data_IF_885721868128
#
_entry.id   IF_885721868128
#
_cell.length_a   1.000
_cell.length_b   1.000
_cell.length_c   1.000
_cell.angle_alpha   90.00
_cell.angle_beta   90.00
_cell.angle_gamma   90.00
#
_symmetry.space_group_name_H-M   'P 1'
#
loop_
_entity.id
_entity.type
_entity.pdbx_description
1 polymer ?
#
# COMPACT_ATOMS: atom_id res chain seq x y z
N UNK A 1 -23.42 -13.86 -1.85
CA UNK A 1 -22.06 -14.20 -1.61
C UNK A 1 -21.54 -13.94 -0.28
N UNK A 2 -21.08 -14.67 0.69
CA UNK A 2 -20.76 -14.02 1.97
C UNK A 2 -19.35 -14.19 2.12
N UNK A 3 -19.37 -12.70 2.31
CA UNK A 3 -17.86 -12.70 2.93
C UNK A 3 -17.65 -13.00 3.84
N UNK A 4 -15.99 -14.09 3.40
CA UNK A 4 -15.03 -14.67 4.01
C UNK A 4 -14.76 -13.33 5.11
N UNK A 5 -14.65 -13.72 6.41
CA UNK A 5 -14.76 -13.27 8.02
C UNK A 5 -13.05 -13.73 8.34
N UNK A 6 -12.37 -13.05 8.06
CA UNK A 6 -11.10 -13.38 8.65
C UNK A 6 -10.77 -13.12 10.32
N UNK A 7 -11.22 -14.31 10.30
CA UNK A 7 -10.61 -14.65 12.23
C UNK A 7 -9.11 -14.22 12.59
N UNK A 8 -8.91 -13.05 13.24
CA UNK A 8 -7.01 -12.92 13.35
C UNK A 8 -7.62 -13.42 14.89
N UNK A 9 -6.63 -14.27 15.14
CA UNK A 9 -6.61 -15.06 16.23
C UNK A 9 -5.30 -13.83 17.62
N UNK A 10 -5.98 -13.23 18.40
CA UNK A 10 -5.35 -12.90 19.20
C UNK A 10 -5.31 -11.11 19.47
N UNK A 11 -6.89 -10.81 18.59
CA UNK A 11 -7.44 -9.68 18.53
C UNK A 11 -7.73 -9.00 19.32
N UNK A 12 -8.57 -9.73 20.73
CA UNK A 12 -8.83 -9.31 21.69
C UNK A 12 -7.80 -8.77 22.71
N UNK A 13 -6.45 -9.41 22.82
CA UNK A 13 -5.57 -9.32 23.86
C UNK A 13 -4.57 -8.12 23.41
N UNK A 14 -4.72 -8.21 21.90
CA UNK A 14 -4.15 -6.93 21.35
C UNK A 14 -5.14 -6.10 21.74
N UNK A 15 -6.13 -5.81 21.66
CA UNK A 15 -6.78 -4.53 22.21
C UNK A 15 -7.46 -3.88 23.49
N UNK A 16 -6.45 -4.88 24.43
CA UNK A 16 -6.75 -5.07 25.43
C UNK A 16 -5.56 -4.31 26.06
N UNK A 17 -4.14 -4.67 25.16
CA UNK A 17 -2.44 -4.33 25.85
C UNK A 17 -2.40 -2.65 25.03
N UNK A 18 -3.04 -2.43 24.06
CA UNK A 18 -3.24 -1.17 22.76
C UNK A 18 -4.29 -0.62 23.66
N UNK A 19 -5.27 -0.63 24.64
CA UNK A 19 -5.84 0.01 25.30
C UNK A 19 -5.58 0.73 26.59
N UNK A 20 -4.41 0.35 27.34
CA UNK A 20 -3.35 0.28 28.09
C UNK A 20 -2.42 1.76 27.81
N UNK A 21 -2.18 1.91 25.96
CA UNK A 21 -0.79 2.84 25.64
C UNK A 21 -1.49 4.02 25.24
N UNK A 22 -0.97 5.34 25.56
CA UNK A 22 -1.49 6.47 24.73
C UNK A 22 -1.88 6.67 23.16
N UNK A 23 -3.31 7.20 23.31
CA UNK A 23 -3.51 7.50 21.37
C UNK A 23 -2.64 7.46 21.05
N UNK A 24 -1.83 8.94 21.02
CA UNK A 24 -0.50 8.83 19.69
C UNK A 24 0.39 7.52 19.62
N UNK A 25 0.73 7.26 20.82
CA UNK A 25 1.54 5.89 20.38
C UNK A 25 0.85 4.96 19.68
N UNK A 26 -0.43 4.51 20.20
CA UNK A 26 -1.29 3.89 19.35
C UNK A 26 -1.50 3.64 18.34
N UNK A 27 -2.20 4.75 17.97
CA UNK A 27 -2.17 4.94 16.02
C UNK A 27 -0.52 5.22 15.77
N UNK A 28 0.65 5.14 15.71
CA UNK A 28 1.88 4.98 15.55
C UNK A 28 2.17 3.77 15.09
N UNK A 29 2.12 2.63 16.37
CA UNK A 29 2.22 1.14 16.12
C UNK A 29 1.07 0.47 14.99
N UNK A 30 0.34 1.34 15.80
CA UNK A 30 -1.25 0.57 14.01
C UNK A 30 -0.41 1.10 12.24
N UNK A 31 -0.24 2.10 12.60
CA UNK A 31 0.41 2.53 11.23
C UNK A 31 1.61 2.10 10.86
N UNK A 32 2.92 1.66 11.58
CA UNK A 32 3.46 1.02 11.30
C UNK A 32 3.80 -0.47 10.84
N UNK A 33 2.86 -1.22 11.94
CA UNK A 33 2.24 -2.72 10.98
C UNK A 33 1.16 -2.80 9.61
N UNK A 34 0.18 -1.89 9.61
CA UNK A 34 -0.45 -1.86 8.40
C UNK A 34 0.49 -1.45 7.27
N UNK A 35 1.36 -0.38 7.68
CA UNK A 35 2.48 0.07 6.37
C UNK A 35 3.64 -1.43 6.24
N UNK A 36 3.98 -2.04 7.00
CA UNK A 36 4.68 -2.77 7.01
C UNK A 36 4.34 -3.92 6.14
N UNK A 37 2.45 -4.66 6.21
CA UNK A 37 1.99 -5.49 5.35
C UNK A 37 1.55 -5.49 4.18
N UNK A 38 1.29 -3.65 4.09
CA UNK A 38 1.25 -2.93 2.87
C UNK A 38 2.50 -2.72 1.48
N UNK A 39 3.75 -2.56 2.35
CA UNK A 39 4.56 -3.11 1.69
C UNK A 39 4.74 -4.22 0.67
N UNK A 40 4.12 -5.47 1.29
CA UNK A 40 4.48 -6.65 0.23
C UNK A 40 3.42 -6.96 -0.76
N UNK A 41 2.18 -6.22 -0.66
CA UNK A 41 1.24 -5.74 -1.52
C UNK A 41 1.82 -4.63 -2.52
N UNK A 42 2.21 -3.95 -2.15
CA UNK A 42 3.42 -2.55 -3.04
C UNK A 42 3.83 -3.11 -3.86
N UNK A 43 4.83 -4.34 -3.50
CA UNK A 43 6.35 -5.08 -4.03
C UNK A 43 5.32 -6.12 -5.08
N UNK A 44 4.44 -6.67 -4.58
CA UNK A 44 4.01 -7.37 -5.93
C UNK A 44 3.01 -6.84 -6.83
N UNK A 45 2.32 -5.78 -6.56
CA UNK A 45 1.85 -4.56 -7.60
C UNK A 45 3.10 -4.28 -8.62
N UNK A 46 4.18 -3.75 -7.65
CA UNK A 46 5.64 -3.44 -8.86
C UNK A 46 6.10 -4.68 -10.02
N UNK A 47 6.12 -5.88 -9.17
CA UNK A 47 6.10 -6.49 -9.95
C UNK A 47 5.52 -6.93 -11.52
N UNK A 48 4.28 -6.75 -11.26
CA UNK A 48 3.17 -7.48 -12.32
C UNK A 48 2.90 -5.66 -13.03
N UNK A 49 3.59 -4.76 -12.65
CA UNK A 49 3.11 -3.48 -13.23
C UNK A 49 4.11 -3.37 -14.41
N UNK A 50 2.94 -3.57 -16.00
CA UNK A 50 3.75 -3.26 -17.11
C UNK A 50 4.69 -2.46 -17.43
N UNK A 51 5.29 -2.60 -17.85
CA UNK A 51 7.17 -1.80 -17.94
C UNK A 51 7.07 -1.78 -19.73
N UNK A 52 7.18 -0.42 -20.28
CA UNK A 52 7.05 0.09 -21.45
C UNK A 52 8.44 -1.11 -21.91
N UNK A 53 8.58 -1.54 -23.08
CA UNK A 53 10.11 -2.24 -23.77
C UNK A 53 10.25 -0.89 -24.92
N UNK A 54 11.86 -0.17 -25.02
CA UNK A 54 12.09 0.77 -25.93
C UNK A 54 12.12 -0.30 -27.60
N UNK A 55 11.50 0.84 -27.98
CA UNK A 55 11.75 0.64 -29.90
C UNK A 55 10.00 -0.42 -30.36
N UNK A 56 9.03 0.01 -29.19
CA UNK A 56 7.88 -0.98 -29.80
C UNK A 56 7.04 0.29 -29.85
N UNK A 57 7.04 1.36 -29.27
CA UNK A 57 6.19 2.04 -29.17
C UNK A 57 6.69 3.92 -30.01
N UNK A 58 5.79 4.22 -30.87
CA UNK A 58 5.60 5.21 -31.58
C UNK A 58 5.99 6.87 -30.86
N UNK A 59 5.22 6.30 -29.80
CA UNK A 59 5.49 7.64 -29.02
C UNK A 59 6.24 7.53 -27.47
N UNK A 60 7.45 6.77 -27.74
CA UNK A 60 8.40 6.64 -26.66
C UNK A 60 9.52 7.65 -26.78
N UNK A 61 10.04 8.42 -27.28
CA UNK A 61 11.40 8.99 -27.59
C UNK A 61 11.17 10.27 -25.78
N UNK A 62 9.96 10.50 -25.23
CA UNK A 62 10.31 11.07 -24.03
C UNK A 62 9.63 10.78 -22.78
N UNK A 63 8.76 9.32 -23.06
CA UNK A 63 8.31 8.83 -21.83
C UNK A 63 9.47 7.79 -21.30
N UNK A 64 9.51 7.67 -19.97
CA UNK A 64 10.88 7.00 -19.76
C UNK A 64 10.18 5.46 -19.01
N UNK A 65 10.86 4.03 -19.37
CA UNK A 65 9.95 3.18 -18.78
C UNK A 65 10.20 3.00 -17.30
N UNK A 66 9.30 2.37 -16.61
CA UNK A 66 9.13 2.36 -15.72
C UNK A 66 8.59 3.25 -14.70
N UNK A 67 7.84 4.26 -15.82
CA UNK A 67 7.04 5.17 -14.98
C UNK A 67 6.59 5.13 -13.49
N UNK A 68 5.23 4.02 -14.23
CA UNK A 68 3.91 3.46 -13.06
C UNK A 68 4.77 2.83 -12.14
N UNK A 69 5.34 2.22 -11.83
CA UNK A 69 6.27 0.95 -11.34
C UNK A 69 6.68 1.34 -10.61
N UNK A 70 7.91 2.81 -10.93
CA UNK A 70 8.13 3.56 -9.53
C UNK A 70 7.69 4.13 -9.02
N UNK A 71 6.01 4.92 -9.40
CA UNK A 71 5.35 5.68 -8.93
C UNK A 71 4.08 4.97 -8.05
N UNK A 72 4.27 3.53 -7.51
CA UNK A 72 3.56 2.40 -6.54
C UNK A 72 4.20 2.72 -5.21
N UNK A 73 3.32 3.36 -4.70
CA UNK A 73 3.63 4.04 -3.00
C UNK A 73 2.29 3.42 -2.53
N UNK A 74 3.32 2.89 -0.78
CA UNK A 74 2.24 2.64 0.31
C UNK A 74 2.13 4.41 1.10
N UNK A 75 0.75 4.92 1.34
CA UNK A 75 0.55 5.70 1.45
C UNK A 75 -0.44 5.62 2.66
N UNK A 76 -0.62 6.51 3.93
CA UNK A 76 -1.57 6.90 5.05
C UNK A 76 -2.50 7.59 4.43
N UNK A 77 -3.73 7.06 4.97
CA UNK A 77 -5.08 7.84 4.01
C UNK A 77 -4.70 9.30 5.21
N UNK A 78 -5.61 10.72 4.40
CA UNK A 78 -5.75 11.49 5.04
C UNK A 78 -7.02 11.63 5.85
N UNK A 79 -8.14 10.74 4.98
CA UNK A 79 -9.13 10.88 6.00
C UNK A 79 -9.32 10.39 6.71
N UNK A 80 -8.85 8.77 7.07
CA UNK A 80 -9.02 8.16 8.58
C UNK A 80 -8.25 8.78 9.27
N UNK A 81 -7.20 9.33 9.12
CA UNK A 81 -6.22 10.32 9.98
C UNK A 81 -6.98 11.41 10.64
N UNK A 82 -7.87 12.25 9.58
CA UNK A 82 -8.84 13.43 10.44
C UNK A 82 -10.08 12.33 11.19
N UNK A 83 -10.55 11.33 10.45
CA UNK A 83 -11.66 11.29 11.80
C UNK A 83 -11.18 10.66 13.21
N UNK A 84 -9.37 10.02 13.03
CA UNK A 84 -9.17 9.75 14.66
C UNK A 84 -8.64 8.18 14.05
N UNK A 85 -8.75 7.70 13.01
CA UNK A 85 -8.65 5.95 12.51
C UNK A 85 -6.90 6.35 12.13
N UNK A 86 -6.18 4.89 11.64
CA UNK A 86 -4.95 4.59 10.71
C UNK A 86 -5.92 3.82 9.48
N UNK A 87 -5.44 4.62 7.93
CA UNK A 87 -5.45 3.96 7.36
C UNK A 87 -4.45 3.56 6.59
N UNK A 88 -4.08 2.64 5.60
CA UNK A 88 -3.10 2.56 5.37
C UNK A 88 -3.11 1.48 3.44
N UNK A 89 -3.02 2.25 2.42
CA UNK A 89 -3.38 2.36 0.99
C UNK A 89 -2.21 2.02 0.02
N UNK A 90 -2.19 1.00 -1.03
CA UNK A 90 -1.25 1.37 -1.77
C UNK A 90 -1.71 1.64 -3.48
N UNK A 91 -1.23 2.77 -3.74
CA UNK A 91 -1.66 3.01 -5.25
C UNK A 91 -0.47 4.12 -5.91
N UNK A 92 -0.70 4.21 -6.89
CA UNK A 92 0.22 4.77 -8.01
C UNK A 92 0.22 6.81 -7.58
N UNK A 93 1.04 6.86 -7.09
CA UNK A 93 1.32 8.45 -6.78
C UNK A 93 1.25 9.75 -8.14
N UNK A 94 0.74 10.25 -8.34
CA UNK A 94 0.71 11.54 -9.11
C UNK A 94 1.70 12.04 -9.24
N UNK A 95 2.48 13.40 -10.08
CA UNK A 95 3.24 14.08 -10.33
C UNK A 95 2.92 14.81 -9.50
N UNK A 96 3.52 15.77 -9.02
CA UNK A 96 2.95 17.23 -8.41
C UNK A 96 2.26 18.01 -8.95
N UNK A 97 1.06 18.84 -8.13
CA UNK A 97 -0.09 19.98 -8.71
C UNK A 97 1.03 20.25 -10.04
N UNK A 98 0.71 21.03 -10.39
CA UNK A 98 0.96 21.91 -12.17
C UNK A 98 1.85 21.23 -12.94
N UNK A 99 2.19 19.82 -12.76
CA UNK A 99 3.32 18.85 -13.71
C UNK A 99 2.55 17.71 -13.63
N UNK A 100 1.18 17.51 -13.88
CA UNK A 100 0.08 16.29 -14.33
C UNK A 100 0.12 16.53 -15.66
N UNK A 101 0.35 15.46 -16.13
CA UNK A 101 -0.40 14.81 -17.61
C UNK A 101 0.45 14.22 -18.69
N UNK A 102 -0.05 14.52 -19.67
CA UNK A 102 0.89 14.13 -21.19
C UNK A 102 2.06 14.38 -21.34
N UNK A 103 2.04 16.16 -21.07
CA UNK A 103 3.86 16.37 -21.58
C UNK A 103 4.72 16.13 -20.16
N UNK A 104 4.22 15.73 -18.91
CA UNK A 104 5.38 15.25 -17.90
C UNK A 104 6.05 14.03 -18.36
N UNK A 105 6.71 13.33 -18.81
CA UNK A 105 7.10 12.31 -19.16
C UNK A 105 7.63 11.36 -17.88
N UNK A 106 7.78 11.59 -16.67
CA UNK A 106 7.92 11.59 -15.46
C UNK A 106 6.19 11.29 -14.64
N UNK A 107 5.15 11.76 -14.86
CA UNK A 107 4.01 11.83 -14.64
C UNK A 107 3.62 10.24 -15.05
N UNK A 108 2.87 9.20 -14.08
CA UNK A 108 2.28 8.14 -13.95
C UNK A 108 0.73 8.56 -14.57
N UNK A 109 0.42 9.48 -14.71
CA UNK A 109 -1.31 9.91 -15.36
C UNK A 109 -1.84 8.64 -16.29
N UNK A 110 -1.36 8.11 -16.72
CA UNK A 110 -1.92 6.78 -18.24
C UNK A 110 -1.97 5.37 -16.98
N UNK A 111 -1.54 5.43 -15.93
CA UNK A 111 -1.76 4.11 -15.30
C UNK A 111 -2.88 3.58 -14.70
N UNK A 112 -4.24 4.45 -14.85
CA UNK A 112 -5.72 3.85 -15.14
C UNK A 112 -5.86 2.76 -16.71
N UNK A 113 -5.29 3.35 -17.59
CA UNK A 113 -5.59 2.84 -18.44
C UNK A 113 -4.59 1.56 -18.85
N UNK A 114 -3.75 1.54 -17.96
CA UNK A 114 -3.32 0.54 -17.59
C UNK A 114 -3.32 -0.52 -16.88
N UNK A 115 -4.87 -0.48 -15.94
CA UNK A 115 -5.14 -1.17 -14.77
C UNK A 115 -6.74 -1.53 -15.81
N UNK A 116 -6.78 -0.78 -15.89
CA UNK A 116 -8.43 -1.21 -16.50
C UNK A 116 -8.89 -0.83 -18.06
N UNK A 117 -7.53 -0.66 -19.05
CA UNK A 117 -7.87 -0.88 -20.37
C UNK A 117 -8.84 0.37 -20.90
N UNK A 118 -8.73 0.00 -21.97
CA UNK A 118 -9.41 1.42 -22.77
C UNK A 118 -10.53 0.88 -23.87
N UNK A 119 -11.37 1.50 -24.56
CA UNK A 119 -11.43 0.84 -26.07
C UNK A 119 -10.46 0.49 -27.14
N UNK A 120 -9.28 0.94 -27.33
CA UNK A 120 -8.47 0.19 -27.89
C UNK A 120 -7.29 -0.37 -27.09
N UNK A 121 -6.97 -0.40 -25.68
CA UNK A 121 -6.55 -0.71 -25.52
C UNK A 121 -6.63 -2.20 -24.21
N UNK A 122 -5.83 -3.16 -24.35
CA UNK A 122 -6.79 -4.78 -23.14
C UNK A 122 -6.42 -4.24 -21.65
N UNK A 123 -6.51 -4.35 -20.61
CA UNK A 123 -6.73 -4.17 -19.39
C UNK A 123 -5.32 -4.83 -18.65
N UNK A 124 -4.61 -4.55 -18.08
CA UNK A 124 -3.37 -5.24 -17.30
C UNK A 124 -3.21 -4.85 -16.28
N UNK A 125 -4.23 -5.44 -15.43
CA UNK A 125 -4.41 -5.19 -14.06
C UNK A 125 -3.00 -5.18 -13.25
N UNK A 126 -2.74 -4.66 -12.39
CA UNK A 126 -1.69 -4.78 -11.61
C UNK A 126 -1.50 -4.39 -10.06
N UNK A 127 -2.70 -3.51 -9.66
CA UNK A 127 -2.81 -3.17 -8.80
C UNK A 127 -3.97 -4.69 -8.04
N UNK A 128 -5.20 -4.63 -9.24
CA UNK A 128 -5.53 -6.43 -8.95
C UNK A 128 -5.41 -7.44 -8.80
N UNK A 129 -4.44 -7.98 -9.29
CA UNK A 129 -3.64 -8.89 -9.15
C UNK A 129 -2.38 -8.86 -7.92
N UNK A 130 -2.51 -7.91 -7.25
CA UNK A 130 -1.43 -7.78 -6.29
C UNK A 130 -2.45 -7.70 -4.96
N UNK A 131 -4.02 -8.17 -4.87
CA UNK A 131 -4.52 -8.50 -3.76
C UNK A 131 -4.06 -9.81 -3.56
N UNK A 132 -3.88 -10.42 -4.24
CA UNK A 132 -3.44 -12.06 -4.10
C UNK A 132 -2.30 -12.07 -2.76
N UNK A 133 -1.37 -11.10 -2.73
CA UNK A 133 -0.73 -10.63 -1.05
C UNK A 133 -1.34 -10.40 -0.11
N UNK A 134 -2.45 -10.01 -0.20
CA UNK A 134 -3.38 -9.70 1.17
C UNK A 134 -2.86 -11.03 2.29
N UNK A 135 -3.05 -12.23 1.85
CA UNK A 135 -3.08 -13.13 3.25
C UNK A 135 -1.53 -12.68 3.84
N UNK A 136 -0.42 -12.54 3.43
CA UNK A 136 1.12 -12.41 3.66
C UNK A 136 1.33 -11.42 4.41
N UNK A 137 0.59 -10.32 3.61
CA UNK A 137 0.41 -8.99 4.46
C UNK A 137 -0.39 -8.72 5.50
N UNK A 138 -1.29 -9.55 5.83
CA UNK A 138 -2.28 -9.78 7.06
C UNK A 138 -1.24 -10.62 8.03
N UNK A 139 -0.47 -11.77 7.84
CA UNK A 139 0.77 -12.48 8.33
C UNK A 139 1.52 -11.28 9.04
N UNK A 140 2.13 -10.49 7.95
CA UNK A 140 3.39 -9.85 8.39
C UNK A 140 2.90 -8.55 9.16
N UNK A 141 1.47 -8.42 9.22
CA UNK A 141 0.97 -6.93 10.26
C UNK A 141 0.72 -7.74 12.09
N UNK A 142 0.45 -9.11 11.62
CA UNK A 142 0.20 -9.58 13.19
C UNK A 142 1.63 -9.85 13.60
N UNK A 143 2.70 -10.26 12.93
CA UNK A 143 3.93 -10.57 13.41
C UNK A 143 4.78 -9.28 13.96
N UNK A 144 4.57 -8.01 13.15
CA UNK A 144 4.83 -6.88 13.81
C UNK A 144 3.79 -6.32 15.05
N UNK A 145 2.10 -6.43 15.16
CA UNK A 145 1.86 -6.33 16.51
C UNK A 145 1.93 -7.34 17.77
N UNK A 146 2.46 -8.79 17.14
CA UNK A 146 2.87 -9.73 18.20
C UNK A 146 4.01 -9.11 18.42
N UNK A 147 4.85 -8.93 17.90
CA UNK A 147 6.68 -8.34 18.32
C UNK A 147 6.43 -7.08 18.82
N UNK A 148 5.60 -6.24 19.04
CA UNK A 148 5.52 -5.07 19.19
C UNK A 148 4.88 -5.16 20.86
N UNK A 149 3.71 -5.99 21.21
CA UNK A 149 3.44 -6.50 22.55
C UNK A 149 4.74 -7.35 23.40
N UNK A 150 5.51 -8.16 22.77
CA UNK A 150 6.60 -8.42 23.45
C UNK A 150 7.72 -8.36 23.75
N UNK A 151 7.84 -6.65 22.83
CA UNK A 151 8.76 -5.76 23.57
C UNK A 151 8.53 -4.68 24.62
N UNK A 152 7.04 -5.17 24.68
CA UNK A 152 6.11 -3.77 25.65
C UNK A 152 6.47 -4.82 27.16
N UNK A 153 6.10 -6.26 26.78
CA UNK A 153 5.83 -6.73 28.58
C UNK A 153 7.31 -6.43 28.81
N UNK A 154 8.30 -7.14 27.96
CA UNK A 154 10.32 -7.59 28.58
C UNK A 154 10.24 -5.90 29.28
N UNK A 155 10.46 -5.00 28.84
CA UNK A 155 10.21 -3.97 29.06
C UNK A 155 9.76 -2.80 30.32
N UNK A 156 8.75 -3.35 30.24
CA UNK A 156 7.31 -2.52 31.56
C UNK A 156 7.72 -1.11 31.18
N UNK A 157 7.65 -0.76 30.14
CA UNK A 157 7.67 0.82 29.42
C UNK A 157 7.55 0.61 27.62
N UNK A 158 6.55 1.21 27.54
CA UNK A 158 6.62 1.48 26.48
C UNK A 158 7.73 2.15 25.33
N UNK A 159 8.11 1.23 24.59
CA UNK A 159 9.20 1.94 23.84
C UNK A 159 8.88 3.13 23.01
N UNK A 160 9.53 4.08 22.67
CA UNK A 160 8.82 5.27 21.73
C UNK A 160 9.29 4.86 20.19
#
# INVERSE_FOLDING_TARGET
>A
MAGEVVRIEGLDEFKRKLAEVPKAMRKRVLRNALAAGAREVRDVAKRNAPVMTLGTSLNAPYRKPGTVKQAIRVRTSKADRRAGDVGVFVNVKPAKAGQRGAKNPNDPFYWRFLEFGTKKMPARPFLQRATSALPKALTIFQERIAKWINETDRSGQVIP
#
